data_IF_914723357569
#
_entry.id   IF_914723357569
#
_cell.length_a   1.000
_cell.length_b   1.000
_cell.length_c   1.000
_cell.angle_alpha   90.00
_cell.angle_beta   90.00
_cell.angle_gamma   90.00
#
_symmetry.space_group_name_H-M   'P 1'
#
loop_
_entity.id
_entity.type
_entity.pdbx_description
1 polymer ?
#
# COMPACT_ATOMS: atom_id res chain seq x y z
N UNK A 1 -10.10 -7.10 -14.26
CA UNK A 1 -10.13 -8.28 -14.11
C UNK A 1 -10.36 -8.62 -12.81
N UNK A 2 -10.31 -10.29 -12.69
CA UNK A 2 -10.81 -10.57 -11.34
C UNK A 2 -9.42 -10.57 -10.47
N UNK A 3 -7.95 -10.56 -10.62
CA UNK A 3 -6.93 -10.78 -10.20
C UNK A 3 -7.07 -9.33 -9.93
N UNK A 4 -6.81 -7.68 -10.13
CA UNK A 4 -7.39 -6.51 -9.66
C UNK A 4 -8.15 -6.53 -8.89
N UNK A 5 -9.47 -6.87 -9.17
CA UNK A 5 -10.53 -6.25 -8.18
C UNK A 5 -10.71 -7.30 -6.71
N UNK A 6 -10.15 -8.98 -6.78
CA UNK A 6 -10.03 -9.64 -5.91
C UNK A 6 -8.88 -9.49 -5.15
N UNK A 7 -7.99 -9.01 -5.52
CA UNK A 7 -6.09 -8.60 -5.04
C UNK A 7 -6.80 -7.20 -4.18
N UNK A 8 -7.30 -6.32 -4.55
CA UNK A 8 -7.49 -4.92 -3.88
C UNK A 8 -8.85 -5.28 -3.00
N UNK A 9 -9.69 -5.79 -3.21
CA UNK A 9 -10.59 -6.18 -2.28
C UNK A 9 -9.85 -6.40 -0.67
N UNK A 10 -9.22 -7.38 -0.99
CA UNK A 10 -8.22 -8.36 -0.23
C UNK A 10 -7.39 -7.19 0.38
N UNK A 11 -6.69 -6.48 0.07
CA UNK A 11 -5.58 -5.71 0.43
C UNK A 11 -6.39 -4.91 1.47
N UNK A 12 -7.34 -4.01 1.07
CA UNK A 12 -8.26 -3.35 1.76
C UNK A 12 -8.82 -3.43 2.99
N UNK A 13 -9.13 -4.70 3.52
CA UNK A 13 -9.76 -5.51 4.19
C UNK A 13 -8.22 -6.33 5.30
N UNK A 14 -7.12 -6.48 4.67
CA UNK A 14 -6.31 -6.73 5.41
C UNK A 14 -5.70 -5.80 6.08
N UNK A 15 -5.47 -4.58 5.33
CA UNK A 15 -4.60 -3.32 5.77
C UNK A 15 -5.50 -2.82 7.06
N UNK A 16 -7.21 -2.61 6.80
CA UNK A 16 -7.93 -2.63 8.03
C UNK A 16 -7.84 -3.10 8.92
N UNK A 17 -7.45 -4.63 9.62
CA UNK A 17 -7.31 -5.60 10.12
C UNK A 17 -6.14 -5.61 10.97
N UNK A 18 -5.13 -5.27 10.23
CA UNK A 18 -3.79 -5.16 10.80
C UNK A 18 -3.71 -3.96 11.38
N UNK A 19 -4.25 -2.78 10.79
CA UNK A 19 -4.09 -1.19 11.68
C UNK A 19 -4.59 -1.03 12.68
N UNK A 20 -6.28 -1.52 12.67
CA UNK A 20 -6.64 -1.81 13.94
C UNK A 20 -6.30 -2.89 15.18
N UNK A 21 -5.52 -3.86 14.87
CA UNK A 21 -4.74 -5.12 15.18
C UNK A 21 -3.60 -4.12 15.77
N UNK A 22 -3.07 -3.12 15.26
CA UNK A 22 -2.02 -2.66 16.17
C UNK A 22 -2.52 -1.85 16.71
N UNK A 23 -3.63 -0.67 16.70
CA UNK A 23 -4.24 0.02 17.58
C UNK A 23 -4.75 -0.70 18.78
N UNK A 24 -5.45 -1.48 18.86
CA UNK A 24 -5.96 -2.68 20.01
C UNK A 24 -5.48 -3.34 20.73
N UNK A 25 -4.44 -3.77 20.18
CA UNK A 25 -3.08 -4.66 21.06
C UNK A 25 -2.16 -3.87 21.21
N UNK A 26 -1.97 -2.21 21.28
CA UNK A 26 -0.88 -1.59 22.30
C UNK A 26 -1.27 -1.88 23.10
N UNK A 27 -0.17 -1.79 24.13
CA UNK A 27 -0.36 -1.93 25.35
C UNK A 27 -0.53 -0.64 26.35
N UNK A 28 0.00 0.25 25.48
CA UNK A 28 0.07 2.02 25.55
C UNK A 28 -1.08 2.32 24.66
N UNK A 29 -1.11 3.38 24.82
CA UNK A 29 -1.88 4.38 23.80
C UNK A 29 -0.53 4.81 22.61
N UNK A 30 -0.80 4.90 21.41
CA UNK A 30 0.07 4.87 20.19
C UNK A 30 -0.37 7.23 20.29
N UNK A 31 0.74 7.17 20.15
CA UNK A 31 0.56 9.23 20.85
C UNK A 31 0.37 9.31 19.24
N UNK A 32 -0.78 10.79 19.02
CA UNK A 32 -0.57 11.70 17.94
C UNK A 32 0.58 12.00 17.07
N UNK A 33 1.76 11.34 16.95
CA UNK A 33 3.62 12.20 16.78
C UNK A 33 3.45 11.49 15.46
N UNK A 34 4.40 11.94 15.00
CA UNK A 34 4.72 10.77 13.22
C UNK A 34 5.93 9.90 14.19
N UNK A 35 6.30 9.62 15.58
CA UNK A 35 6.77 8.17 15.66
C UNK A 35 5.45 7.51 15.79
N UNK A 36 4.60 7.76 16.29
CA UNK A 36 3.10 7.24 16.65
C UNK A 36 2.30 6.76 15.01
N UNK A 37 2.78 7.22 14.53
CA UNK A 37 2.22 7.53 12.82
C UNK A 37 3.04 5.93 12.00
N UNK A 38 4.38 6.16 12.47
CA UNK A 38 5.46 4.94 11.98
C UNK A 38 4.89 4.04 12.39
N UNK A 39 4.39 3.84 13.26
CA UNK A 39 3.45 2.42 14.01
C UNK A 39 2.80 2.15 12.93
N UNK A 40 1.54 3.06 12.32
CA UNK A 40 0.54 2.73 11.49
C UNK A 40 1.26 2.50 9.87
N UNK A 41 2.09 3.33 9.63
CA UNK A 41 2.72 2.80 8.20
C UNK A 41 3.43 1.25 8.20
N UNK A 42 4.18 1.25 9.85
CA UNK A 42 4.89 -0.34 9.28
C UNK A 42 3.92 -1.36 9.21
N UNK A 43 2.59 -1.09 9.98
CA UNK A 43 1.58 -2.24 9.71
C UNK A 43 0.97 -2.03 8.43
N UNK A 44 0.87 -1.24 7.47
CA UNK A 44 0.17 -1.07 6.25
C UNK A 44 1.46 -1.91 5.26
N UNK A 45 2.58 -1.51 5.80
CA UNK A 45 3.96 -1.82 4.85
C UNK A 45 4.06 -3.50 5.29
N UNK A 46 3.38 -4.29 6.33
CA UNK A 46 3.94 -5.88 6.20
C UNK A 46 2.49 -6.25 5.88
N UNK A 47 1.54 -5.79 5.54
CA UNK A 47 0.59 -6.06 4.21
C UNK A 47 0.62 -5.92 3.16
N UNK A 48 1.78 -5.23 2.80
CA UNK A 48 2.12 -5.15 1.56
C UNK A 48 3.48 -6.26 0.92
N UNK A 49 3.85 -6.38 1.72
CA UNK A 49 5.07 -7.21 1.82
C UNK A 49 4.27 -8.53 1.96
N UNK A 50 2.92 -8.92 2.82
CA UNK A 50 2.28 -10.39 2.54
C UNK A 50 1.93 -10.43 0.78
N UNK A 51 1.58 -9.26 0.06
CA UNK A 51 0.88 -8.89 -1.17
C UNK A 51 2.26 -9.33 -2.02
N UNK A 52 3.37 -8.87 -1.99
CA UNK A 52 4.53 -9.57 -2.78
C UNK A 52 4.58 -10.49 -2.68
N UNK A 53 4.98 -11.31 -1.41
CA UNK A 53 5.05 -12.37 -1.09
C UNK A 53 4.13 -13.40 -1.96
N UNK A 54 3.04 -12.82 -1.75
CA UNK A 54 1.91 -13.86 -2.24
C UNK A 54 2.01 -13.37 -3.89
N UNK A 55 2.76 -12.77 -4.45
CA UNK A 55 2.57 -12.61 -6.03
C UNK A 55 1.24 -11.64 -6.70
N UNK A 56 0.96 -11.24 -5.56
CA UNK A 56 -0.19 -9.93 -5.96
C UNK A 56 0.75 -9.00 -6.42
N UNK A 57 1.41 -8.23 -5.85
CA UNK A 57 2.24 -7.31 -6.29
C UNK A 57 3.43 -7.35 -6.20
N UNK A 58 4.39 -6.56 -7.71
CA UNK A 58 5.71 -7.11 -8.17
C UNK A 58 6.09 -5.61 -8.46
N UNK A 59 7.75 -5.24 -8.27
CA UNK A 59 8.44 -4.16 -8.79
C UNK A 59 7.83 -3.91 -10.31
N UNK A 60 8.35 -1.98 -10.54
CA UNK A 60 7.54 -1.73 -11.57
C UNK A 60 7.48 -0.36 -11.75
N UNK A 61 6.89 0.35 -12.89
CA UNK A 61 6.62 1.77 -12.80
C UNK A 61 5.24 2.13 -12.25
N UNK A 62 5.73 3.12 -11.42
CA UNK A 62 4.42 3.87 -10.83
C UNK A 62 3.94 5.01 -12.22
N UNK A 63 2.72 4.55 -12.37
CA UNK A 63 1.77 5.26 -13.17
C UNK A 63 0.55 6.11 -12.97
N UNK A 64 0.01 6.09 -12.13
CA UNK A 64 -0.76 7.13 -11.08
C UNK A 64 -0.28 8.32 -10.77
N UNK A 65 -1.03 9.21 -10.26
CA UNK A 65 -0.91 10.00 -10.13
C UNK A 65 0.25 10.15 -9.09
N UNK A 66 1.08 11.46 -8.60
CA UNK A 66 1.97 12.17 -7.72
C UNK A 66 0.83 12.23 -6.69
N UNK A 67 2.07 11.45 -5.72
CA UNK A 67 1.99 12.13 -3.61
C UNK A 67 3.00 12.26 -3.35
N UNK A 68 2.92 12.56 -1.88
CA UNK A 68 4.33 12.70 -1.29
C UNK A 68 5.13 12.90 -1.94
N UNK A 69 6.31 11.78 -1.66
CA UNK A 69 7.24 11.85 -2.07
C UNK A 69 7.04 11.08 -3.54
N UNK A 70 6.44 10.47 -4.04
CA UNK A 70 6.19 9.98 -5.43
C UNK A 70 5.91 10.63 -5.95
N UNK A 71 6.48 10.55 -7.51
CA UNK A 71 6.09 10.97 -8.57
C UNK A 71 5.87 9.74 -10.05
N UNK A 72 5.31 10.62 -10.31
CA UNK A 72 4.64 10.03 -11.95
C UNK A 72 5.89 8.90 -12.79
N UNK A 73 6.15 8.04 -13.14
CA UNK A 73 7.52 7.60 -13.84
C UNK A 73 8.61 6.83 -13.15
N UNK A 74 8.03 7.03 -11.35
CA UNK A 74 9.13 6.28 -10.36
C UNK A 74 9.39 4.82 -10.77
N UNK A 75 10.37 4.51 -10.65
CA UNK A 75 10.03 2.91 -9.87
C UNK A 75 9.79 2.70 -8.84
N UNK A 76 9.01 1.47 -8.06
CA UNK A 76 9.04 1.14 -7.28
C UNK A 76 9.51 -0.84 -6.77
N UNK A 77 10.59 -0.25 -6.77
CA UNK A 77 11.42 -1.54 -6.17
C UNK A 77 10.70 -2.73 -5.67
N UNK A 78 10.19 -2.33 -4.64
CA UNK A 78 9.41 -3.30 -3.56
C UNK A 78 8.00 -3.37 -3.92
N UNK A 79 7.26 -2.82 -5.52
CA UNK A 79 6.43 -3.20 -5.79
C UNK A 79 5.07 -2.28 -4.68
N UNK A 80 5.61 -1.52 -4.07
CA UNK A 80 4.35 -0.49 -3.19
C UNK A 80 5.04 1.01 -2.63
N UNK A 81 4.41 1.72 -2.44
CA UNK A 81 5.25 3.05 -1.76
C UNK A 81 4.00 3.47 -0.58
N UNK A 82 4.62 3.35 0.39
CA UNK A 82 3.43 3.94 1.75
C UNK A 82 4.26 5.29 2.15
N UNK A 83 2.83 6.17 2.05
CA UNK A 83 3.15 7.42 3.12
C UNK A 83 2.02 8.24 3.92
N UNK A 84 2.83 9.26 4.40
CA UNK A 84 1.73 10.16 5.41
C UNK A 84 2.48 11.36 5.19
N UNK A 85 1.48 12.20 5.66
CA UNK A 85 1.71 14.01 5.85
C UNK A 85 2.32 13.86 7.46
N UNK A 86 2.94 14.63 7.86
CA UNK A 86 3.86 15.19 8.85
C UNK A 86 2.98 15.51 9.70
N UNK A 87 2.41 14.74 11.32
CA UNK A 87 1.23 15.43 11.74
C UNK A 87 1.47 16.50 12.61
N UNK A 88 2.03 17.28 12.12
CA UNK A 88 2.32 18.95 12.07
C UNK A 88 1.17 19.66 11.00
N UNK A 89 1.14 18.67 10.14
CA UNK A 89 -0.12 19.26 9.42
C UNK A 89 -1.38 19.38 9.38
N UNK A 90 -1.56 18.74 10.51
CA UNK A 90 -3.47 18.44 11.28
C UNK A 90 -3.77 19.65 11.65
N UNK A 91 -4.87 19.53 11.11
CA UNK A 91 -5.79 20.74 11.58
C UNK A 91 -6.34 20.90 13.15
N UNK A 92 -6.53 21.98 13.87
CA UNK A 92 -6.81 21.70 15.15
C UNK A 92 -8.31 20.92 15.62
N UNK A 93 -9.14 20.55 14.99
CA UNK A 93 -10.48 19.77 14.48
C UNK A 93 -9.89 18.12 14.83
N UNK A 94 -9.44 17.71 13.59
CA UNK A 94 -8.48 16.45 13.69
C UNK A 94 -8.06 16.33 14.94
N UNK A 95 -7.16 17.40 15.42
CA UNK A 95 -6.18 17.20 16.63
C UNK A 95 -6.87 16.70 18.18
N UNK A 96 -8.29 17.10 18.03
CA UNK A 96 -9.18 17.26 19.15
C UNK A 96 -10.31 15.75 18.62
N UNK A 97 -10.20 15.90 17.95
CA UNK A 97 -11.13 14.17 17.36
C UNK A 97 -9.76 13.06 17.37
N UNK A 98 -8.97 13.45 17.46
CA UNK A 98 -7.58 12.66 17.51
C UNK A 98 -7.41 11.84 16.35
N UNK A 99 -7.56 12.40 15.62
CA UNK A 99 -7.55 11.94 13.96
C UNK A 99 -5.69 12.07 13.33
N UNK A 100 -5.48 10.61 13.03
CA UNK A 100 -3.97 10.39 12.42
C UNK A 100 -4.36 10.95 10.90
N UNK A 101 -2.97 11.58 10.51
CA UNK A 101 -3.07 11.84 9.34
C UNK A 101 -3.24 10.56 8.31
N UNK A 102 -4.38 10.98 7.00
CA UNK A 102 -4.57 10.11 6.41
C UNK A 102 -2.81 8.93 5.45
N UNK A 103 -2.93 8.46 5.80
CA UNK A 103 -2.18 7.18 5.49
C UNK A 103 -2.34 6.73 3.58
N UNK A 104 -1.92 7.18 3.01
CA UNK A 104 -1.61 7.10 1.25
C UNK A 104 -0.60 5.66 0.76
N UNK A 105 -1.37 5.22 0.04
CA UNK A 105 -0.28 3.61 -0.30
C UNK A 105 -0.31 3.53 -2.03
N UNK A 106 0.68 3.24 -2.29
CA UNK A 106 0.55 3.27 -3.93
C UNK A 106 1.44 1.48 -4.19
N UNK A 107 0.35 0.96 -5.13
CA UNK A 107 0.57 -0.74 -4.66
C UNK A 107 0.94 -1.05 -6.27
N UNK A 108 1.71 -1.84 -6.98
CA UNK A 108 2.18 -1.78 -8.42
C UNK A 108 1.67 -3.88 -8.28
N UNK A 109 0.44 -3.88 -9.23
CA UNK A 109 -0.06 -4.94 -9.26
C UNK A 109 0.83 -6.05 -10.26
N UNK A 110 0.97 -7.30 -10.18
CA UNK A 110 2.16 -8.23 -10.59
C UNK A 110 1.77 -8.47 -12.17
N UNK A 111 0.30 -8.46 -12.62
CA UNK A 111 -0.28 -8.50 -13.93
C UNK A 111 -0.83 -10.19 -14.23
N UNK A 112 -1.27 -10.16 -14.57
CA UNK A 112 -1.81 -11.69 -15.20
C UNK A 112 -2.28 -11.50 -16.51
N UNK A 113 -1.55 -12.98 -17.16
CA UNK A 113 -1.76 -13.09 -18.59
C UNK A 113 -3.64 -13.57 -18.83
N UNK A 114 -3.90 -12.80 -19.40
CA UNK A 114 -4.98 -13.14 -19.78
C UNK A 114 -5.59 -13.94 -21.92
N UNK A 115 -4.36 -13.53 -22.17
CA UNK A 115 -4.51 -14.18 -23.72
C UNK A 115 -3.04 -14.87 -24.12
N UNK A 116 -2.87 -15.61 -25.07
CA UNK A 116 -1.63 -15.52 -25.73
C UNK A 116 -1.69 -16.06 -27.18
N UNK A 117 -0.99 -15.18 -28.17
CA UNK A 117 -0.59 -16.12 -29.11
C UNK A 117 0.35 -16.84 -29.34
N UNK A 118 0.36 -18.14 -30.16
CA UNK A 118 1.26 -18.92 -30.62
C UNK A 118 1.57 -19.37 -31.95
N UNK A 119 2.75 -18.71 -32.15
CA UNK A 119 3.55 -19.06 -33.52
C UNK A 119 4.27 -20.04 -33.52
N UNK A 120 4.17 -20.98 -34.60
CA UNK A 120 4.85 -22.22 -35.26
C UNK A 120 5.30 -21.94 -35.99
N UNK A 121 6.85 -21.91 -36.18
CA UNK A 121 7.45 -21.93 -37.62
C UNK A 121 7.72 -23.47 -37.81
N UNK A 122 8.17 -23.86 -38.88
CA UNK A 122 9.16 -24.95 -39.51
C UNK A 122 9.87 -25.23 -40.40
N UNK A 123 11.11 -25.89 -40.83
CA UNK A 123 12.09 -26.05 -41.96
C UNK A 123 11.90 -27.18 -41.92
N UNK A 124 12.30 -27.92 -43.56
CA UNK A 124 13.16 -29.53 -43.87
C UNK A 124 14.10 -29.16 -44.17
#
# INVERSE_FOLDING_TARGET
FADEIVILDWFTDAVQKEVFARLYKSPTKIPLTDKGQAVLIAAVEKVCLEGVNNGAFAPGQWTGDSFGNLTTGDYLEKGYYVWAAPMDTLSDSDREQRRATPIQTAVKLAGAIHSSDVIVNYNR
#
